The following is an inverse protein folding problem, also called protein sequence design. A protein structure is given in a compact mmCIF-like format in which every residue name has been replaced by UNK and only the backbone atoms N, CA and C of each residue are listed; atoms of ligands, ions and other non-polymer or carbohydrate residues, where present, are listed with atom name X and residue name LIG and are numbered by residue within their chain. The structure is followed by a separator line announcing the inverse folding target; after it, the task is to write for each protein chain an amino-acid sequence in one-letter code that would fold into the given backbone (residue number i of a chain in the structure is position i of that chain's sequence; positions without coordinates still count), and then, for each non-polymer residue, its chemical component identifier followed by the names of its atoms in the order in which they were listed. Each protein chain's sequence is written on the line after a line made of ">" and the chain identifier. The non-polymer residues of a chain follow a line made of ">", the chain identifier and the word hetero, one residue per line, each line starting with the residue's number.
data_IF_602149227377
#
_entry.id   IF_602149227377
#
_cell.length_a   1.000
_cell.length_b   1.000
_cell.length_c   1.000
_cell.angle_alpha   90.00
_cell.angle_beta   90.00
_cell.angle_gamma   90.00
#
_symmetry.space_group_name_H-M   'P 1'
#
loop_
_entity.id
_entity.type
_entity.pdbx_description
1 polymer ?
#
# COMPACT_ATOMS: atom_id res chain seq x y z
N UNK A 1 21.68 -12.38 -20.31
CA UNK A 1 21.70 -10.87 -20.95
C UNK A 1 20.78 -10.03 -19.47
N UNK A 2 22.37 -9.40 -18.82
CA UNK A 2 21.56 -9.35 -17.20
C UNK A 2 21.08 -7.83 -17.92
N UNK A 3 19.89 -7.98 -17.26
CA UNK A 3 18.94 -6.37 -17.14
C UNK A 3 20.30 -5.17 -16.38
N UNK A 4 20.57 -4.36 -16.55
CA UNK A 4 21.48 -3.59 -16.07
C UNK A 4 20.52 -2.75 -15.44
N UNK A 5 20.49 -3.17 -13.70
CA UNK A 5 19.29 -2.11 -13.18
C UNK A 5 20.21 -0.90 -12.65
N UNK A 6 21.38 -0.32 -13.43
CA UNK A 6 21.56 1.02 -13.03
C UNK A 6 20.28 2.24 -13.61
N UNK A 7 20.05 1.64 -14.50
CA UNK A 7 18.85 3.08 -15.23
C UNK A 7 18.10 3.27 -14.20
N UNK A 8 17.76 3.36 -13.05
CA UNK A 8 16.68 4.02 -11.94
C UNK A 8 17.46 4.72 -11.35
N UNK A 9 18.67 4.99 -11.24
CA UNK A 9 19.53 5.67 -10.41
C UNK A 9 19.84 7.46 -10.59
N UNK A 10 19.68 7.77 -11.86
CA UNK A 10 19.25 8.74 -12.79
C UNK A 10 18.20 9.84 -12.74
N UNK A 11 17.40 9.47 -11.47
CA UNK A 11 16.47 10.05 -11.49
C UNK A 11 15.99 11.36 -9.78
N UNK A 12 17.18 10.30 -9.09
CA UNK A 12 17.10 10.68 -7.58
C UNK A 12 18.43 11.62 -7.40
N UNK A 13 17.73 12.99 -7.00
CA UNK A 13 19.52 14.02 -6.32
C UNK A 13 19.97 13.49 -5.37
N UNK A 14 20.97 13.89 -4.52
CA UNK A 14 21.54 13.11 -3.60
C UNK A 14 21.00 13.71 -2.73
N UNK A 15 19.92 15.31 -2.23
CA UNK A 15 19.60 15.59 -1.79
C UNK A 15 18.12 14.69 -1.65
N UNK A 16 17.23 13.92 -2.64
CA UNK A 16 16.36 13.02 -2.42
C UNK A 16 16.89 12.11 -2.14
N UNK A 17 17.73 11.52 -1.58
CA UNK A 17 18.74 10.46 -0.91
C UNK A 17 18.72 10.98 0.43
N UNK A 18 19.33 11.79 0.85
CA UNK A 18 19.83 12.54 1.92
C UNK A 18 18.01 12.52 2.73
N UNK A 19 16.56 13.11 1.83
CA UNK A 19 15.52 12.94 2.61
C UNK A 19 15.52 12.23 2.98
N UNK A 20 15.28 11.01 2.11
CA UNK A 20 14.54 9.85 2.10
C UNK A 20 14.98 9.34 3.23
N UNK A 21 16.61 8.84 3.22
CA UNK A 21 17.26 8.43 4.88
C UNK A 21 16.95 8.68 6.26
N UNK A 22 16.62 10.27 6.20
CA UNK A 22 16.86 11.16 7.33
C UNK A 22 15.14 10.57 7.87
N UNK A 23 14.28 10.67 6.71
CA UNK A 23 12.79 10.02 6.93
C UNK A 23 12.92 8.63 7.19
N UNK A 24 13.58 7.05 6.41
CA UNK A 24 13.30 6.49 7.17
C UNK A 24 13.94 5.85 8.28
N UNK A 25 14.81 7.25 8.84
CA UNK A 25 15.80 7.01 10.34
C UNK A 25 14.54 7.54 11.41
N UNK A 26 13.80 8.88 10.84
CA UNK A 26 12.71 8.60 11.58
C UNK A 26 11.73 7.87 12.12
N UNK A 27 11.28 7.11 11.25
CA UNK A 27 10.21 6.23 10.81
C UNK A 27 11.07 4.97 11.92
N UNK A 28 11.56 4.56 11.89
CA UNK A 28 12.53 3.53 12.52
C UNK A 28 12.63 3.69 13.83
N UNK A 29 13.14 4.53 14.32
CA UNK A 29 13.25 5.34 15.28
C UNK A 29 11.96 5.90 16.33
N UNK A 30 11.34 5.94 15.68
CA UNK A 30 9.65 6.70 15.92
C UNK A 30 9.77 7.88 16.86
N UNK A 31 10.61 8.42 16.10
CA UNK A 31 11.45 10.06 16.43
C UNK A 31 9.98 10.71 15.87
N UNK A 32 9.69 11.69 17.10
CA UNK A 32 8.38 12.60 17.10
C UNK A 32 8.78 13.84 16.22
N UNK A 33 7.98 14.23 15.13
CA UNK A 33 8.03 15.12 14.48
C UNK A 33 8.81 16.44 14.78
N UNK A 34 8.69 16.97 16.39
CA UNK A 34 9.33 18.09 16.74
C UNK A 34 11.02 17.62 16.97
N UNK A 35 11.16 16.43 17.58
CA UNK A 35 13.10 16.20 17.87
C UNK A 35 13.43 15.61 16.38
N UNK A 36 12.94 15.19 15.13
CA UNK A 36 13.52 15.71 13.90
C UNK A 36 13.24 17.00 13.24
N UNK A 37 12.39 18.05 13.68
CA UNK A 37 12.88 19.11 13.33
C UNK A 37 13.69 20.40 14.19
N UNK A 38 14.12 19.92 15.09
CA UNK A 38 15.30 20.00 16.13
C UNK A 38 16.88 19.51 15.50
N UNK A 39 16.61 18.03 15.16
CA UNK A 39 17.75 17.38 14.45
C UNK A 39 18.03 18.49 13.31
N UNK A 40 17.29 18.33 12.40
CA UNK A 40 17.04 19.12 11.04
C UNK A 40 17.65 20.71 10.72
N UNK A 41 17.63 21.26 11.98
CA UNK A 41 17.81 22.56 12.44
C UNK A 41 18.82 22.88 12.74
N UNK A 42 19.11 21.97 13.72
CA UNK A 42 20.73 22.24 14.62
C UNK A 42 22.24 21.42 13.30
N UNK A 43 21.89 20.80 12.55
CA UNK A 43 22.68 19.98 11.35
C UNK A 43 22.82 20.80 10.02
N UNK A 44 21.62 21.62 10.09
CA UNK A 44 21.68 22.66 8.84
C UNK A 44 22.80 23.12 8.12
N UNK A 45 24.34 23.32 9.25
CA UNK A 45 25.27 23.69 8.28
C UNK A 45 26.26 22.51 7.89
N UNK A 46 26.14 21.21 8.18
CA UNK A 46 26.61 20.00 7.52
C UNK A 46 25.60 19.39 6.43
N UNK A 47 24.35 18.85 6.95
CA UNK A 47 23.06 18.44 6.08
C UNK A 47 22.06 19.49 5.46
N UNK A 48 21.33 19.29 4.32
CA UNK A 48 20.60 19.84 4.06
C UNK A 48 18.83 18.97 3.88
N UNK A 49 18.53 18.48 4.67
CA UNK A 49 17.52 18.02 5.06
C UNK A 49 15.84 18.49 5.07
N UNK A 50 15.23 18.52 3.89
CA UNK A 50 13.80 18.98 4.10
C UNK A 50 12.47 18.52 4.95
N UNK A 51 11.81 19.45 5.33
CA UNK A 51 10.67 19.58 6.08
C UNK A 51 10.21 18.13 6.05
N UNK A 52 9.50 17.25 6.82
CA UNK A 52 8.66 16.20 7.06
C UNK A 52 7.67 15.92 5.90
N UNK A 53 6.88 17.29 5.35
CA UNK A 53 5.65 17.52 4.53
C UNK A 53 6.48 17.85 3.04
N UNK A 54 7.82 18.00 2.86
CA UNK A 54 8.02 18.40 1.44
C UNK A 54 8.99 17.05 1.08
N UNK A 55 9.20 16.23 2.10
CA UNK A 55 10.17 14.69 2.09
C UNK A 55 8.55 13.97 1.53
N UNK A 56 7.46 13.98 2.31
CA UNK A 56 6.33 12.86 1.77
C UNK A 56 5.90 13.52 0.54
N UNK A 57 5.93 15.06 -0.09
CA UNK A 57 5.29 15.70 -1.16
C UNK A 57 6.28 14.89 -2.20
N UNK A 58 7.36 14.98 -2.36
CA UNK A 58 8.82 14.60 -2.92
C UNK A 58 8.86 13.65 -2.91
N UNK A 59 8.47 12.49 -2.18
CA UNK A 59 8.06 10.34 -1.94
C UNK A 59 6.86 10.53 -3.03
N UNK A 60 5.78 11.15 -2.62
CA UNK A 60 4.94 10.64 -3.88
C UNK A 60 4.95 11.09 -4.87
N UNK A 61 5.59 12.41 -5.38
CA UNK A 61 5.98 12.76 -7.25
C UNK A 61 7.19 11.84 -7.13
N UNK A 62 7.78 10.95 -6.90
CA UNK A 62 8.76 10.03 -7.17
C UNK A 62 8.26 8.54 -7.61
N UNK A 63 6.84 8.37 -6.42
CA UNK A 63 7.19 6.59 -6.76
C UNK A 63 5.27 7.15 -7.21
N UNK A 64 5.12 7.99 -7.75
CA UNK A 64 3.87 7.95 -8.28
C UNK A 64 2.39 7.87 -7.68
N UNK A 65 2.53 7.57 -6.51
CA UNK A 65 1.65 7.30 -5.46
C UNK A 65 0.78 8.34 -4.92
N UNK A 66 -0.16 9.08 -5.70
CA UNK A 66 -0.43 9.92 -4.86
C UNK A 66 -2.07 9.29 -3.88
N UNK A 67 -1.96 9.71 -2.72
CA UNK A 67 -3.33 9.49 -1.78
C UNK A 67 -4.02 9.97 -2.13
N UNK A 68 -5.79 9.20 -2.47
CA UNK A 68 -6.72 9.50 -2.32
C UNK A 68 -7.72 9.73 -0.83
N UNK A 69 -8.40 11.00 -0.75
CA UNK A 69 -8.94 11.23 0.65
C UNK A 69 -10.57 11.16 0.27
N UNK A 70 -11.25 10.30 1.30
CA UNK A 70 -12.31 9.83 1.04
C UNK A 70 -13.23 10.39 2.70
N UNK A 71 -14.36 10.48 2.58
CA UNK A 71 -14.83 11.40 3.50
C UNK A 71 -15.70 10.18 3.80
N UNK A 72 -15.77 9.85 5.17
CA UNK A 72 -16.42 8.49 5.72
C UNK A 72 -16.89 8.88 7.30
N UNK A 73 -18.18 7.87 6.90
CA UNK A 73 -18.97 8.07 8.84
C UNK A 73 -17.83 7.72 9.62
N UNK A 74 -18.20 8.55 11.03
CA UNK A 74 -17.56 8.33 11.79
C UNK A 74 -17.46 7.03 12.37
N UNK A 75 -17.98 6.24 12.33
CA UNK A 75 -18.34 4.93 13.16
C UNK A 75 -17.99 3.75 11.38
N UNK A 76 -17.24 4.66 10.38
CA UNK A 76 -17.29 3.64 9.46
C UNK A 76 -17.94 3.35 8.40
N UNK A 77 -19.38 3.19 8.64
CA UNK A 77 -20.46 2.60 8.09
C UNK A 77 -20.21 2.72 6.64
N UNK A 78 -20.06 3.65 6.11
CA UNK A 78 -19.86 3.76 4.65
C UNK A 78 -19.01 5.12 4.45
N UNK A 79 -18.32 5.41 3.35
CA UNK A 79 -17.85 5.99 2.59
C UNK A 79 -18.83 7.17 1.17
N UNK A 80 -18.54 8.48 1.62
CA UNK A 80 -19.20 9.40 1.16
C UNK A 80 -19.03 9.51 -0.59
N UNK A 81 -19.11 8.63 -0.95
CA UNK A 81 -18.61 8.41 -2.87
C UNK A 81 -19.79 7.96 -3.39
N UNK A 82 -19.89 9.13 -4.70
CA UNK A 82 -20.64 8.01 -5.89
C UNK A 82 -22.34 8.28 -5.33
N UNK A 83 -23.34 7.39 -5.03
CA UNK A 83 -24.21 7.82 -4.93
C UNK A 83 -24.62 8.31 -3.33
N UNK A 84 -23.57 8.22 -2.14
CA UNK A 84 -23.65 9.01 -0.67
C UNK A 84 -22.85 10.20 -1.10
N UNK A 85 -22.47 11.12 -1.62
CA UNK A 85 -21.66 11.83 -1.66
C UNK A 85 -22.25 13.02 -1.47
N UNK A 86 -23.99 13.12 -1.82
CA UNK A 86 -24.85 14.39 -1.07
C UNK A 86 -24.70 14.00 0.52
N UNK A 87 -25.17 13.14 0.66
CA UNK A 87 -25.51 12.58 1.72
C UNK A 87 -24.88 13.95 3.26
N UNK A 88 -25.87 14.15 3.78
CA UNK A 88 -25.26 15.10 5.32
C UNK A 88 -25.23 14.34 6.32
N UNK A 89 -26.13 13.02 6.56
CA UNK A 89 -26.22 12.10 7.62
C UNK A 89 -25.95 10.50 7.26
N UNK A 90 -25.22 9.68 7.94
CA UNK A 90 -24.76 8.13 7.50
C UNK A 90 -26.84 7.65 7.61
N UNK A 91 -27.01 6.94 6.01
CA UNK A 91 -28.09 6.45 5.65
C UNK A 91 -28.61 5.21 6.70
N UNK A 92 -27.91 4.49 7.20
CA UNK A 92 -27.86 3.23 8.30
C UNK A 92 -28.71 3.93 9.41
N UNK A 93 -30.08 3.15 9.74
CA UNK A 93 -30.80 3.66 10.88
C UNK A 93 -30.25 3.62 12.49
N UNK A 94 -29.25 2.44 12.33
CA UNK A 94 -28.48 2.22 13.70
C UNK A 94 -27.75 3.55 13.85
N UNK A 95 -26.90 4.05 12.67
CA UNK A 95 -25.89 4.97 12.93
C UNK A 95 -26.67 6.51 12.99
N UNK A 96 -27.14 6.72 12.26
CA UNK A 96 -27.45 8.45 11.38
C UNK A 96 -26.49 9.91 11.91
N UNK A 97 -25.20 9.17 12.07
CA UNK A 97 -24.09 10.02 12.54
C UNK A 97 -23.93 11.61 11.09
N UNK A 98 -23.85 12.86 11.58
CA UNK A 98 -23.71 13.62 10.98
C UNK A 98 -22.13 13.15 9.90
N UNK A 99 -22.55 13.54 8.76
CA UNK A 99 -21.16 13.65 8.10
C UNK A 99 -20.05 14.49 8.05
N UNK A 100 -20.30 15.95 8.37
CA UNK A 100 -19.84 17.39 8.63
C UNK A 100 -19.73 17.70 10.08
N UNK A 101 -18.78 18.31 10.76
CA UNK A 101 -18.69 19.22 11.73
C UNK A 101 -19.84 20.36 12.00
N UNK A 102 -19.91 21.17 12.92
CA UNK A 102 -20.75 22.24 12.72
C UNK A 102 -20.06 23.26 12.20
N UNK A 103 -18.52 22.96 12.13
CA UNK A 103 -17.92 24.24 11.29
C UNK A 103 -17.69 23.34 9.53
N UNK A 104 -18.12 22.64 8.75
CA UNK A 104 -18.36 22.17 7.81
C UNK A 104 -17.28 21.35 7.40
N UNK A 105 -16.27 20.44 8.18
CA UNK A 105 -15.70 19.82 7.81
C UNK A 105 -15.82 18.38 7.93
N UNK A 106 -15.55 17.49 7.15
CA UNK A 106 -15.63 16.00 7.31
C UNK A 106 -15.44 15.34 8.65
N UNK A 107 -16.34 14.79 9.58
CA UNK A 107 -15.77 13.90 10.67
C UNK A 107 -14.99 12.81 10.77
N UNK A 108 -14.27 12.01 9.35
CA UNK A 108 -13.69 11.38 9.42
C UNK A 108 -13.28 11.40 7.61
N UNK A 109 -11.72 11.28 7.55
CA UNK A 109 -11.33 10.78 5.99
C UNK A 109 -10.58 9.49 5.99
N UNK A 110 -10.65 8.93 5.29
CA UNK A 110 -9.74 7.53 4.70
C UNK A 110 -8.55 7.76 3.92
N UNK A 111 -7.87 7.31 4.64
CA UNK A 111 -6.56 7.61 3.06
C UNK A 111 -6.44 6.24 2.49
N UNK A 112 -6.67 6.41 1.15
CA UNK A 112 -6.83 5.36 0.28
C UNK A 112 -5.42 5.50 -0.66
N UNK A 113 -4.68 4.36 -0.39
CA UNK A 113 -3.26 4.64 -1.49
C UNK A 113 -4.00 3.88 -2.93
N UNK A 114 -3.84 4.31 -3.55
CA UNK A 114 -4.21 3.60 -5.29
C UNK A 114 -3.45 2.00 -5.84
N UNK A 115 -3.83 0.92 -5.41
CA UNK A 115 -3.46 -0.43 -6.01
C UNK A 115 -2.77 -0.44 -7.41
N UNK A 116 -2.96 0.51 -8.34
CA UNK A 116 -2.66 0.29 -9.19
C UNK A 116 -0.83 0.43 -9.33
N UNK A 117 -0.65 1.92 -9.18
CA UNK A 117 0.55 2.42 -8.85
C UNK A 117 1.54 0.97 -7.80
N UNK A 118 1.00 0.95 -6.84
CA UNK A 118 1.75 0.11 -5.96
C UNK A 118 2.01 -1.58 -6.40
N UNK A 119 0.88 -2.16 -7.43
CA UNK A 119 1.15 -3.40 -8.20
C UNK A 119 2.19 -3.19 -9.18
N UNK A 120 2.36 -2.27 -9.79
CA UNK A 120 3.27 -1.93 -10.84
C UNK A 120 5.09 -1.71 -10.18
N UNK A 121 5.15 -0.57 -8.92
CA UNK A 121 6.08 -1.03 -7.96
C UNK A 121 6.43 -2.50 -7.95
N UNK A 122 5.78 -3.18 -7.67
CA UNK A 122 5.78 -4.52 -7.00
C UNK A 122 6.85 -5.05 -8.11
N UNK A 123 6.09 -5.33 -9.50
CA UNK A 123 6.86 -5.54 -10.89
C UNK A 123 7.80 -4.97 -10.95
N UNK A 124 8.14 -3.53 -11.12
CA UNK A 124 9.42 -3.27 -11.48
C UNK A 124 10.92 -3.48 -10.59
N UNK A 125 10.71 -4.04 -9.65
CA UNK A 125 12.03 -4.52 -8.76
C UNK A 125 12.25 -5.89 -8.72
N UNK A 126 13.41 -6.35 -9.53
CA UNK A 126 14.29 -7.88 -9.54
C UNK A 126 13.81 -8.62 -8.30
N UNK A 127 14.01 -7.86 -7.15
CA UNK A 127 14.34 -8.53 -5.93
C UNK A 127 13.06 -8.78 -5.60
N UNK A 128 11.72 -7.72 -5.81
CA UNK A 128 10.18 -8.00 -5.66
C UNK A 128 10.12 -9.18 -6.23
N UNK A 129 10.39 -8.96 -7.37
CA UNK A 129 9.40 -10.14 -8.63
C UNK A 129 9.96 -11.26 -8.38
N UNK A 130 11.10 -11.98 -7.52
CA UNK A 130 11.98 -12.66 -7.64
C UNK A 130 10.84 -13.51 -6.09
N UNK A 131 10.56 -12.80 -4.84
CA UNK A 131 10.18 -13.27 -3.86
C UNK A 131 8.24 -13.53 -4.31
N UNK A 132 8.04 -12.57 -5.00
CA UNK A 132 6.16 -12.73 -5.48
C UNK A 132 6.32 -14.22 -6.17
N UNK A 133 7.44 -14.99 -7.02
CA UNK A 133 7.81 -16.41 -6.88
C UNK A 133 7.11 -17.31 -6.20
N UNK A 134 7.17 -17.33 -4.72
CA UNK A 134 7.14 -17.73 -3.58
C UNK A 134 6.08 -19.03 -3.55
N UNK A 135 4.74 -19.04 -3.96
CA UNK A 135 3.75 -19.60 -4.41
C UNK A 135 4.23 -20.91 -5.17
N UNK A 136 4.70 -20.38 -6.87
CA UNK A 136 5.31 -20.97 -7.97
C UNK A 136 6.37 -21.88 -7.48
N UNK A 137 7.10 -21.74 -6.75
CA UNK A 137 8.27 -22.44 -6.24
C UNK A 137 8.29 -23.34 -5.15
N UNK A 138 7.06 -22.59 -4.37
CA UNK A 138 6.94 -23.98 -3.24
C UNK A 138 6.49 -25.18 -3.40
N UNK A 139 7.01 -25.90 -2.78
CA UNK A 139 7.26 -27.58 -3.25
C UNK A 139 6.19 -27.86 -1.39
N UNK A 140 5.20 -28.48 -1.41
CA UNK A 140 4.38 -29.22 -0.63
C UNK A 140 5.27 -30.15 0.62
N UNK A 141 5.50 -30.41 1.37
CA UNK A 141 6.28 -31.80 1.77
C UNK A 141 5.37 -32.39 2.26
N UNK A 142 4.98 -33.74 2.29
CA UNK A 142 4.25 -34.37 2.72
C UNK A 142 4.40 -34.85 3.95
N UNK A 143 3.14 -34.93 5.08
CA UNK A 143 2.90 -35.22 6.30
C UNK A 143 3.48 -34.31 7.49
N UNK A 144 3.30 -32.94 6.96
CA UNK A 144 3.76 -31.50 7.58
C UNK A 144 2.67 -30.76 7.06
N UNK A 145 2.66 -29.60 7.97
CA UNK A 145 2.00 -28.33 7.65
C UNK A 145 3.04 -27.20 8.04
N UNK A 146 3.79 -26.73 7.46
CA UNK A 146 4.33 -25.99 7.29
C UNK A 146 3.69 -23.95 6.84
N UNK A 147 3.20 -24.20 5.48
CA UNK A 147 2.05 -23.20 5.09
C UNK A 147 1.15 -23.51 4.44
N UNK A 148 0.17 -22.49 4.52
CA UNK A 148 -1.20 -22.65 3.41
C UNK A 148 -1.26 -23.45 2.40
N UNK A 149 -0.23 -24.27 1.57
CA UNK A 149 -0.54 -24.63 0.56
C UNK A 149 0.06 -26.00 0.43
N UNK A 150 0.36 -26.35 1.96
CA UNK A 150 0.69 -27.69 2.13
C UNK A 150 -1.00 -28.56 2.85
N UNK A 151 -2.31 -27.36 2.99
CA UNK A 151 -3.24 -27.95 3.58
C UNK A 151 -4.19 -29.15 2.49
N UNK A 152 -4.98 -29.93 3.07
CA UNK A 152 -5.75 -30.77 2.29
C UNK A 152 -6.45 -30.41 1.26
N UNK A 153 -6.97 -28.51 2.02
CA UNK A 153 -8.13 -28.05 1.31
C UNK A 153 -7.47 -28.08 -0.04
N UNK A 154 -6.40 -27.13 -0.19
CA UNK A 154 -5.65 -26.22 -1.02
C UNK A 154 -4.79 -27.71 -2.20
N UNK A 155 -4.27 -28.83 -1.71
CA UNK A 155 -4.37 -29.63 -2.14
C UNK A 155 -5.57 -30.36 -3.01
N UNK A 156 -6.57 -30.63 -2.81
CA UNK A 156 -7.74 -30.75 -3.63
C UNK A 156 -8.24 -30.11 -4.09
N UNK A 157 -8.16 -28.44 -4.18
CA UNK A 157 -8.04 -27.32 -5.01
C UNK A 157 -7.73 -27.56 -6.59
N UNK A 158 -6.42 -27.95 -6.46
CA UNK A 158 -5.53 -28.19 -7.41
C UNK A 158 -5.77 -28.77 -8.15
N UNK A 159 -6.56 -29.81 -8.00
CA UNK A 159 -6.79 -31.52 -8.81
C UNK A 159 -8.54 -31.26 -9.23
N UNK A 160 -9.33 -29.88 -8.67
CA UNK A 160 -10.66 -29.31 -9.17
C UNK A 160 -10.54 -28.51 -10.12
N UNK A 161 -11.50 -29.20 -11.09
CA UNK A 161 -11.60 -27.95 -11.92
C UNK A 161 -12.69 -26.56 -11.91
N UNK A 162 -12.19 -25.03 -12.43
CA UNK A 162 -12.76 -24.49 -11.78
C UNK A 162 -14.20 -23.78 -12.64
N UNK A 163 -14.77 -23.93 -11.60
CA UNK A 163 -16.61 -23.48 -12.37
C UNK A 163 -17.02 -21.80 -12.05
N UNK A 164 -17.20 -21.18 -13.21
CA UNK A 164 -17.90 -19.97 -13.01
C UNK A 164 -19.34 -20.22 -13.75
N UNK A 165 -20.06 -19.76 -12.92
CA UNK A 165 -21.47 -19.30 -13.41
C UNK A 165 -21.78 -20.96 -14.12
N UNK A 166 -21.80 -22.16 -13.25
CA UNK A 166 -21.92 -22.73 -13.53
C UNK A 166 -21.52 -23.56 -15.16
N UNK A 167 -20.23 -23.22 -15.18
CA UNK A 167 -19.54 -23.81 -16.54
C UNK A 167 -18.40 -23.94 -16.02
N UNK A 168 -17.97 -25.41 -16.17
CA UNK A 168 -16.46 -26.12 -16.07
C UNK A 168 -15.40 -25.48 -16.66
N UNK A 169 -14.20 -25.11 -16.37
CA UNK A 169 -13.64 -24.40 -17.34
C UNK A 169 -12.13 -25.81 -17.04
N UNK A 170 -11.56 -25.23 -18.28
CA UNK A 170 -10.41 -26.79 -19.17
C UNK A 170 -9.60 -26.55 -18.41
N UNK A 171 -9.31 -25.65 -17.01
CA UNK A 171 -8.17 -25.82 -16.25
C UNK A 171 -8.28 -25.91 -14.47
N UNK A 172 -7.49 -26.44 -13.94
CA UNK A 172 -8.19 -26.88 -12.07
C UNK A 172 -7.45 -25.28 -11.82
N UNK A 173 -8.13 -25.13 -10.40
CA UNK A 173 -7.67 -24.36 -9.75
C UNK A 173 -6.01 -23.65 -9.11
N UNK A 174 -5.33 -22.93 -9.43
CA UNK A 174 -4.08 -22.41 -9.39
C UNK A 174 -2.93 -23.27 -10.00
N UNK A 175 -3.91 -23.45 -11.82
CA UNK A 175 -2.87 -24.51 -12.57
C UNK A 175 -2.24 -23.30 -13.04
N UNK A 176 -2.78 -22.52 -13.54
CA UNK A 176 -1.71 -20.48 -14.27
C UNK A 176 -0.09 -20.70 -13.69
N UNK A 177 0.52 -20.63 -14.62
CA UNK A 177 1.55 -20.27 -14.71
C UNK A 177 2.10 -19.12 -13.96
#
# INVERSE_FOLDING_TARGET
>A
MSADCTAGNGVLTEKDRDNIRAFKLRMLSKMPRVAFNHMRNTFSHKMDISSEWVILHRIALLTRIEPHWFHCCPNSCIAYTSQYSNLSHCPYPDCREAHYTPAGTPRRLFCYLPLIPRLQGLFSNPKTVEELLYRHRYQSRHNEVSDVFDSIHYQNLRKTKVTVDGRELAHCYFSGK
#
